data_IF_513609475551
#
_entry.id   IF_513609475551
#
_cell.length_a   1.000
_cell.length_b   1.000
_cell.length_c   1.000
_cell.angle_alpha   90.00
_cell.angle_beta   90.00
_cell.angle_gamma   90.00
#
_symmetry.space_group_name_H-M   'P 1'
#
loop_
_entity.id
_entity.type
_entity.pdbx_description
1 polymer ?
#
# COMPACT_ATOMS: atom_id res chain seq x y z
N UNK A 1 22.01 -6.10 -3.79
CA UNK A 1 22.19 -4.60 -2.94
C UNK A 1 22.20 -3.15 -4.19
N UNK A 2 21.68 -2.10 -3.49
CA UNK A 2 21.40 -0.99 -3.76
C UNK A 2 22.71 -0.02 -3.73
N UNK A 3 22.70 0.96 -5.56
CA UNK A 3 23.33 1.78 -5.32
C UNK A 3 22.88 3.04 -5.38
N UNK A 4 23.46 4.30 -4.40
CA UNK A 4 23.78 5.66 -4.81
C UNK A 4 23.27 6.20 -6.37
N UNK A 5 22.39 6.34 -7.49
CA UNK A 5 22.53 7.04 -8.60
C UNK A 5 23.24 8.42 -8.87
N UNK A 6 23.72 9.16 -7.44
CA UNK A 6 24.07 10.56 -7.78
C UNK A 6 25.73 9.98 -7.41
N UNK A 7 25.93 9.63 -5.90
CA UNK A 7 27.26 9.59 -5.40
C UNK A 7 28.01 8.14 -5.99
N UNK A 8 27.29 7.11 -6.75
CA UNK A 8 27.53 5.69 -6.65
C UNK A 8 27.83 4.90 -5.36
N UNK A 9 27.24 5.72 -4.13
CA UNK A 9 27.68 4.65 -3.18
C UNK A 9 27.10 3.23 -2.93
N UNK A 10 27.92 2.51 -3.07
CA UNK A 10 27.83 0.81 -3.04
C UNK A 10 27.22 0.30 -1.78
N UNK A 11 26.83 -0.93 -1.61
CA UNK A 11 26.94 -1.32 0.06
C UNK A 11 25.08 -0.85 0.85
N UNK A 12 24.08 -0.16 0.17
CA UNK A 12 22.81 -0.12 0.52
C UNK A 12 21.69 -1.24 0.76
N UNK A 13 21.60 -1.27 1.64
CA UNK A 13 21.37 -2.71 2.01
C UNK A 13 19.40 -2.99 1.36
N UNK A 14 18.94 -1.90 1.56
CA UNK A 14 17.59 -1.92 0.67
C UNK A 14 17.36 -0.31 0.85
N UNK A 15 15.83 -0.34 -0.13
CA UNK A 15 15.79 1.08 -0.49
C UNK A 15 15.14 1.73 0.69
N UNK A 16 15.00 1.84 2.06
CA UNK A 16 15.26 2.73 2.96
C UNK A 16 16.53 3.17 3.08
N UNK A 17 17.69 2.08 2.84
CA UNK A 17 19.21 2.71 3.38
C UNK A 17 19.24 3.55 2.10
N UNK A 18 18.77 3.53 1.24
CA UNK A 18 19.02 4.28 -0.22
C UNK A 18 18.31 5.51 0.13
N UNK A 19 17.24 5.73 0.45
CA UNK A 19 16.09 6.52 0.82
C UNK A 19 16.83 7.62 1.98
N UNK A 20 17.37 7.14 2.86
CA UNK A 20 18.19 7.34 4.19
C UNK A 20 19.54 8.18 3.87
N UNK A 21 19.99 7.80 2.84
CA UNK A 21 21.59 8.30 2.08
C UNK A 21 21.43 9.34 1.26
N UNK A 22 19.73 9.32 0.32
CA UNK A 22 19.70 10.44 -0.38
C UNK A 22 19.55 11.68 0.06
N UNK A 23 18.42 11.54 1.52
CA UNK A 23 17.89 12.71 2.64
C UNK A 23 19.02 13.19 2.98
N UNK A 24 20.05 12.71 3.62
CA UNK A 24 21.48 12.74 4.20
C UNK A 24 22.31 13.53 3.35
N UNK A 25 22.83 13.06 2.13
CA UNK A 25 23.70 13.42 1.05
C UNK A 25 23.41 14.42 -0.24
N UNK A 26 22.23 13.56 0.11
CA UNK A 26 21.84 14.62 -1.79
C UNK A 26 20.49 15.40 -1.52
N UNK A 27 19.72 15.84 -0.79
CA UNK A 27 18.49 16.08 -0.27
C UNK A 27 18.38 17.36 -1.16
N UNK A 28 19.16 18.00 -1.34
CA UNK A 28 18.26 19.01 -2.66
C UNK A 28 18.28 18.66 -3.96
N UNK A 29 19.15 17.87 -4.56
CA UNK A 29 18.85 16.31 -4.88
C UNK A 29 17.17 15.43 -5.23
N UNK A 30 17.75 15.16 -4.30
CA UNK A 30 16.51 14.37 -3.92
C UNK A 30 15.09 15.35 -4.00
N UNK A 31 15.24 16.22 -3.37
CA UNK A 31 13.99 17.42 -3.27
C UNK A 31 13.43 17.30 -4.70
N UNK A 32 14.24 17.81 -5.05
CA UNK A 32 13.90 18.18 -6.73
C UNK A 32 12.97 17.34 -7.23
N UNK A 33 12.83 15.97 -6.91
CA UNK A 33 12.76 15.08 -7.42
C UNK A 33 11.72 14.53 -6.90
N UNK A 34 11.11 15.21 -6.06
CA UNK A 34 9.93 14.94 -4.95
C UNK A 34 10.22 13.74 -3.94
N UNK A 35 11.71 13.66 -3.30
CA UNK A 35 11.50 12.60 -2.55
C UNK A 35 10.74 11.08 -3.02
N UNK A 36 11.39 11.04 -4.45
CA UNK A 36 11.10 9.50 -5.13
C UNK A 36 12.53 8.65 -5.91
N UNK A 37 12.83 7.64 -4.83
CA UNK A 37 13.61 6.86 -5.77
C UNK A 37 13.29 6.29 -6.93
N UNK A 38 12.47 5.94 -7.68
CA UNK A 38 12.26 5.80 -9.36
C UNK A 38 12.26 6.78 -10.00
N UNK A 39 12.33 8.08 -9.53
CA UNK A 39 13.35 9.18 -10.75
C UNK A 39 13.98 9.60 -11.27
N UNK A 40 14.92 8.54 -10.48
CA UNK A 40 16.06 8.06 -10.49
C UNK A 40 16.71 6.58 -11.37
N UNK A 41 15.65 5.90 -11.66
CA UNK A 41 15.82 4.80 -12.15
C UNK A 41 16.06 3.40 -11.33
N UNK A 42 16.31 4.00 -10.11
CA UNK A 42 16.72 2.74 -8.94
C UNK A 42 15.96 2.06 -8.93
N UNK A 43 14.54 2.21 -8.75
CA UNK A 43 13.25 1.43 -8.34
C UNK A 43 12.10 1.59 -9.11
N UNK A 44 12.14 0.29 -10.39
CA UNK A 44 11.03 0.62 -10.82
C UNK A 44 9.25 0.24 -10.60
N UNK A 45 8.48 1.46 -10.40
CA UNK A 45 7.42 0.77 -9.45
C UNK A 45 7.05 -0.38 -10.28
N UNK A 46 6.74 -1.49 -9.04
CA UNK A 46 5.81 -2.16 -9.38
C UNK A 46 4.93 -1.73 -9.28
N UNK A 47 3.51 -1.71 -10.81
CA UNK A 47 2.69 -1.27 -10.70
C UNK A 47 1.48 -1.63 -9.45
N UNK A 48 1.31 -0.80 -8.78
CA UNK A 48 0.67 -0.94 -7.43
C UNK A 48 -0.45 -1.51 -7.93
N UNK A 49 -0.68 -2.87 -7.44
CA UNK A 49 -1.53 -3.96 -7.80
C UNK A 49 -3.23 -2.96 -7.60
N UNK A 50 -3.51 -2.51 -8.86
CA UNK A 50 -4.55 -1.55 -8.62
C UNK A 50 -5.56 -2.34 -7.74
N UNK A 51 -5.70 -1.50 -6.86
CA UNK A 51 -7.09 -1.83 -6.16
C UNK A 51 -7.87 -1.43 -6.76
N UNK A 52 -8.94 -1.94 -6.87
CA UNK A 52 -10.07 -2.29 -7.61
C UNK A 52 -10.94 -0.58 -6.52
N UNK A 53 -11.56 0.31 -6.94
CA UNK A 53 -12.40 1.32 -6.26
C UNK A 53 -13.64 0.11 -5.26
N UNK A 54 -13.42 0.07 -4.34
CA UNK A 54 -14.41 -0.63 -3.58
C UNK A 54 -15.42 0.28 -3.72
N UNK A 55 -16.88 -0.35 -3.35
CA UNK A 55 -18.11 -0.13 -3.44
C UNK A 55 -18.38 1.14 -2.35
N UNK A 56 -19.01 2.41 -2.48
CA UNK A 56 -19.30 3.34 -1.75
C UNK A 56 -20.15 2.51 -0.20
N UNK A 57 -19.09 2.42 0.77
CA UNK A 57 -19.70 2.61 2.31
C UNK A 57 -18.65 1.19 2.19
N UNK A 58 -18.31 0.72 1.63
CA UNK A 58 -17.21 -0.75 1.94
C UNK A 58 -16.37 -0.52 3.35
N UNK A 59 -16.86 -1.01 4.31
CA UNK A 59 -16.27 -1.25 5.35
C UNK A 59 -16.59 -2.54 6.31
N UNK A 60 -15.50 -2.86 7.44
CA UNK A 60 -15.54 -3.95 7.90
C UNK A 60 -16.88 -4.02 9.05
N UNK A 61 -17.48 -5.05 9.02
CA UNK A 61 -18.61 -5.51 9.85
C UNK A 61 -18.36 -4.86 11.04
N UNK A 62 -19.39 -4.29 12.08
CA UNK A 62 -19.19 -4.12 13.27
C UNK A 62 -19.60 -5.51 14.13
N UNK A 63 -18.79 -6.41 14.94
CA UNK A 63 -19.04 -7.73 15.97
C UNK A 63 -20.37 -6.90 16.50
N UNK A 64 -19.93 -5.89 16.98
CA UNK A 64 -20.56 -5.32 18.60
C UNK A 64 -22.39 -4.97 18.37
N UNK A 65 -22.40 -4.75 17.28
CA UNK A 65 -23.74 -4.71 16.56
C UNK A 65 -24.60 -5.24 16.06
N UNK A 66 -26.02 -5.53 16.96
CA UNK A 66 -26.62 -6.34 16.88
C UNK A 66 -27.02 -6.71 15.54
N UNK A 67 -27.50 -6.38 14.62
CA UNK A 67 -27.70 -6.20 13.49
C UNK A 67 -27.06 -7.05 12.36
N UNK A 68 -25.65 -6.82 12.65
CA UNK A 68 -23.83 -7.42 11.87
C UNK A 68 -23.68 -8.47 12.72
N UNK A 69 -23.86 -8.61 13.68
CA UNK A 69 -23.46 -10.13 14.61
C UNK A 69 -23.95 -11.43 13.95
N UNK A 70 -24.86 -11.39 13.57
CA UNK A 70 -25.43 -12.65 12.82
C UNK A 70 -24.72 -13.01 11.44
N UNK A 71 -24.52 -11.94 10.82
CA UNK A 71 -23.73 -11.91 9.49
C UNK A 71 -21.76 -12.34 9.85
N UNK A 72 -21.62 -11.44 10.57
CA UNK A 72 -20.01 -12.07 11.01
C UNK A 72 -20.14 -13.24 11.96
N UNK A 73 -21.03 -13.67 12.28
CA UNK A 73 -20.87 -15.28 13.37
C UNK A 73 -21.38 -16.29 12.06
N UNK A 74 -22.17 -16.12 10.95
CA UNK A 74 -22.26 -16.76 9.75
C UNK A 74 -21.23 -16.54 8.56
N UNK A 75 -20.05 -15.26 9.15
CA UNK A 75 -18.32 -15.67 8.51
C UNK A 75 -18.19 -14.70 7.89
N UNK A 76 -19.27 -13.86 7.66
CA UNK A 76 -19.16 -12.47 7.19
C UNK A 76 -18.19 -11.51 7.44
N UNK A 77 -17.38 -10.74 6.48
CA UNK A 77 -16.43 -9.51 7.46
C UNK A 77 -16.37 -8.03 6.89
N UNK A 78 -17.21 -8.06 5.58
CA UNK A 78 -17.31 -6.84 5.26
C UNK A 78 -18.87 -6.17 4.58
N UNK A 79 -19.32 -4.96 4.75
CA UNK A 79 -20.64 -4.56 4.15
C UNK A 79 -20.45 -3.48 3.35
N UNK A 80 -21.12 -2.92 2.56
CA UNK A 80 -21.09 -1.92 1.81
C UNK A 80 -22.45 -1.21 2.00
N UNK A 81 -23.42 -1.42 3.39
CA UNK A 81 -23.96 -1.14 3.38
C UNK A 81 -25.80 -1.75 3.48
N UNK A 82 -25.85 -2.08 1.49
CA UNK A 82 -27.06 -3.14 1.45
C UNK A 82 -26.46 -4.77 1.81
N UNK A 83 -25.43 -5.14 0.94
CA UNK A 83 -24.60 -6.25 1.24
C UNK A 83 -23.78 -6.56 2.03
N UNK A 84 -23.96 -7.89 2.21
CA UNK A 84 -22.41 -8.65 3.65
C UNK A 84 -21.27 -9.40 2.35
N UNK A 85 -19.85 -9.47 2.75
CA UNK A 85 -19.34 -9.87 1.89
C UNK A 85 -18.06 -10.83 2.38
N UNK A 86 -17.76 -11.81 2.53
CA UNK A 86 -16.67 -12.54 3.01
C UNK A 86 -15.24 -12.02 2.69
N UNK A 87 -14.58 -12.06 3.07
CA UNK A 87 -12.54 -11.26 3.09
C UNK A 87 -12.45 -12.40 1.73
N UNK A 88 -13.16 -13.34 1.90
CA UNK A 88 -12.20 -14.45 0.72
C UNK A 88 -12.81 -13.89 -0.86
N UNK A 89 -14.36 -13.21 -0.78
CA UNK A 89 -14.72 -12.44 -1.95
C UNK A 89 -14.35 -10.68 -2.07
N UNK A 90 -14.01 -10.30 -0.96
CA UNK A 90 -13.44 -9.22 -1.79
C UNK A 90 -12.05 -9.16 -1.86
N UNK A 91 -11.11 -10.17 -1.52
CA UNK A 91 -10.07 -10.62 -1.95
C UNK A 91 -9.80 -10.53 -3.58
N UNK A 92 -10.82 -11.24 -3.79
CA UNK A 92 -11.47 -11.75 -5.36
C UNK A 92 -11.63 -10.92 -6.19
N UNK A 93 -12.42 -9.85 -5.42
CA UNK A 93 -13.24 -8.53 -5.90
C UNK A 93 -12.15 -7.54 -6.30
N UNK A 94 -10.78 -8.04 -5.73
CA UNK A 94 -9.79 -6.83 -5.48
C UNK A 94 -9.95 -5.77 -4.91
N UNK A 95 -10.65 -5.67 -3.97
CA UNK A 95 -10.98 -4.72 -3.34
C UNK A 95 -10.26 -4.66 -1.89
N UNK A 96 -9.40 -5.67 -1.08
CA UNK A 96 -8.71 -6.03 -0.18
C UNK A 96 -7.51 -6.14 -0.62
#
# INVERSE_FOLDING_TARGET
>A
MMICPICKKEGLKNRNALHAHMLKSHLEEYRAKDCKLEAFGVVKEEPGAGRKEAPEGFRPLNKSHPLERAAYDAGMRYTDGDDVWTAAECKKAGWL
#
